data_IF_259949462839
#
_entry.id   IF_259949462839
#
_cell.length_a   1.000
_cell.length_b   1.000
_cell.length_c   1.000
_cell.angle_alpha   90.00
_cell.angle_beta   90.00
_cell.angle_gamma   90.00
#
_symmetry.space_group_name_H-M   'P 1'
#
loop_
_entity.id
_entity.type
_entity.pdbx_description
1 polymer ?
#
# COMPACT_ATOMS: atom_id res chain seq x y z
N UNK A 1 -41.89 11.99 -40.38
CA UNK A 1 -42.23 12.93 -40.70
C UNK A 1 -42.76 14.02 -39.85
N UNK A 2 -41.43 14.97 -39.14
CA UNK A 2 -41.85 16.61 -39.94
C UNK A 2 -42.05 17.41 -38.62
N UNK A 3 -41.66 18.33 -38.16
CA UNK A 3 -40.34 19.49 -38.26
C UNK A 3 -39.97 20.52 -37.28
N UNK A 4 -38.61 20.50 -37.83
CA UNK A 4 -37.88 21.53 -37.24
C UNK A 4 -38.01 22.92 -36.92
N UNK A 5 -38.09 23.77 -36.26
CA UNK A 5 -37.50 24.98 -36.21
C UNK A 5 -36.71 25.79 -34.38
N UNK A 6 -35.84 25.96 -34.28
CA UNK A 6 -34.60 26.99 -35.23
C UNK A 6 -34.89 28.45 -34.39
N UNK A 7 -33.78 28.82 -34.02
CA UNK A 7 -33.11 30.21 -33.43
C UNK A 7 -33.97 31.99 -34.24
N UNK A 8 -33.38 33.18 -33.79
CA UNK A 8 -31.93 33.10 -33.36
C UNK A 8 -31.95 34.00 -32.00
N UNK A 9 -30.30 34.57 -32.43
CA UNK A 9 -29.55 35.75 -32.46
C UNK A 9 -29.62 37.06 -31.23
N UNK A 10 -29.11 38.18 -30.76
CA UNK A 10 -27.55 38.25 -30.90
C UNK A 10 -27.42 39.62 -30.10
N UNK A 11 -25.86 39.57 -29.85
CA UNK A 11 -25.30 41.26 -29.09
C UNK A 11 -25.83 42.33 -29.67
N UNK A 12 -25.30 43.21 -29.33
CA UNK A 12 -23.71 44.02 -29.21
C UNK A 12 -23.39 45.01 -28.34
N UNK A 13 -21.71 45.20 -28.43
CA UNK A 13 -20.55 46.89 -28.83
C UNK A 13 -20.48 47.62 -27.80
N UNK A 14 -19.60 48.10 -27.37
CA UNK A 14 -18.29 48.36 -28.15
C UNK A 14 -17.03 49.22 -27.23
N UNK A 15 -16.11 49.07 -27.39
CA UNK A 15 -14.83 50.28 -27.27
C UNK A 15 -13.84 49.67 -26.67
N UNK A 16 -12.72 49.26 -27.49
CA UNK A 16 -11.72 50.11 -28.22
C UNK A 16 -10.71 50.99 -26.89
N UNK A 17 -9.71 51.17 -27.08
CA UNK A 17 -8.53 50.76 -27.57
C UNK A 17 -7.48 51.94 -27.27
N UNK A 18 -6.29 51.64 -26.73
CA UNK A 18 -5.21 52.62 -26.83
C UNK A 18 -3.90 52.43 -26.44
N UNK A 19 -2.82 51.87 -27.21
CA UNK A 19 -1.52 51.52 -26.99
C UNK A 19 -0.96 52.67 -27.17
N UNK A 20 0.21 53.09 -26.36
CA UNK A 20 1.88 53.49 -26.23
C UNK A 20 2.52 53.58 -25.20
N UNK A 21 3.58 53.10 -24.87
CA UNK A 21 4.81 53.55 -24.53
C UNK A 21 6.20 54.11 -25.24
N UNK A 22 7.07 55.07 -24.53
CA UNK A 22 7.89 55.12 -23.76
C UNK A 22 8.75 56.34 -23.08
N UNK A 23 9.53 56.24 -21.92
CA UNK A 23 10.43 57.20 -21.33
C UNK A 23 10.37 58.00 -21.34
N UNK A 24 10.97 58.97 -20.05
CA UNK A 24 12.83 58.98 -19.49
C UNK A 24 13.12 59.39 -17.90
N UNK A 25 14.04 58.68 -17.54
CA UNK A 25 14.86 59.56 -16.89
C UNK A 25 14.19 60.66 -15.09
N UNK A 26 14.93 59.67 -14.38
CA UNK A 26 15.96 60.53 -13.39
C UNK A 26 15.46 61.01 -12.51
N UNK A 27 14.73 61.25 -10.96
CA UNK A 27 15.56 61.91 -10.23
C UNK A 27 15.33 61.28 -8.75
N UNK A 28 16.66 61.02 -7.74
CA UNK A 28 16.36 60.87 -6.69
C UNK A 28 16.52 62.54 -5.79
N UNK A 29 15.89 62.27 -4.68
CA UNK A 29 17.11 62.45 -3.43
C UNK A 29 16.09 62.18 -2.03
N UNK A 30 16.53 61.34 -1.72
CA UNK A 30 16.80 60.76 -0.13
C UNK A 30 16.90 62.16 0.87
N UNK A 31 16.47 62.57 2.09
CA UNK A 31 16.26 61.83 3.10
C UNK A 31 15.34 61.64 4.49
N UNK A 32 15.32 60.99 5.37
CA UNK A 32 14.47 61.25 6.66
C UNK A 32 13.93 59.50 6.63
N UNK A 33 14.32 58.96 8.18
CA UNK A 33 13.73 58.72 8.90
C UNK A 33 12.14 58.94 9.20
N UNK A 34 11.76 58.12 8.79
CA UNK A 34 10.42 57.76 10.09
C UNK A 34 9.82 56.40 10.04
N UNK A 35 10.17 55.87 11.72
CA UNK A 35 10.29 54.93 12.00
C UNK A 35 8.06 54.74 12.03
N UNK A 36 8.00 53.44 11.45
CA UNK A 36 6.49 52.85 11.36
C UNK A 36 6.85 51.50 11.70
N UNK A 37 6.32 51.29 13.06
CA UNK A 37 5.81 49.85 13.41
C UNK A 37 4.77 49.83 12.89
N UNK A 38 4.29 48.86 11.77
CA UNK A 38 3.39 47.81 11.77
C UNK A 38 3.23 46.30 11.77
N UNK A 39 2.26 45.91 13.10
CA UNK A 39 2.21 44.86 12.57
C UNK A 39 2.52 43.81 12.04
N UNK A 40 3.22 42.44 12.22
CA UNK A 40 3.04 41.53 11.42
C UNK A 40 2.40 40.25 12.00
N UNK A 41 1.32 39.73 10.91
CA UNK A 41 0.51 38.62 11.28
C UNK A 41 0.47 37.41 11.74
N UNK A 42 0.74 36.79 12.80
CA UNK A 42 0.81 35.11 12.99
C UNK A 42 0.43 34.38 11.74
N UNK A 43 1.11 33.95 11.20
CA UNK A 43 0.66 32.68 10.60
C UNK A 43 2.11 31.34 10.66
N UNK A 44 1.20 30.22 10.51
CA UNK A 44 2.07 28.81 10.50
C UNK A 44 3.27 28.90 11.64
N UNK A 45 2.98 27.70 12.51
CA UNK A 45 3.71 26.73 13.19
C UNK A 45 3.46 26.02 12.31
N UNK A 46 4.84 24.89 12.80
CA UNK A 46 5.77 24.10 11.66
C UNK A 46 6.87 24.35 11.29
N UNK A 47 8.05 24.43 11.62
CA UNK A 47 9.02 24.31 11.50
C UNK A 47 9.72 22.71 11.56
N UNK A 48 10.21 22.16 10.36
CA UNK A 48 10.84 20.56 10.70
C UNK A 48 12.04 20.86 11.98
N UNK A 49 11.68 20.03 13.18
CA UNK A 49 13.06 19.84 13.82
C UNK A 49 13.89 19.51 13.85
N UNK A 50 14.76 20.64 13.75
CA UNK A 50 16.18 20.25 13.47
C UNK A 50 16.65 19.03 14.33
N UNK A 51 17.89 17.91 13.89
CA UNK A 51 18.43 17.18 14.44
C UNK A 51 18.98 17.46 15.42
N UNK A 52 18.87 17.43 16.78
CA UNK A 52 19.84 17.50 17.47
C UNK A 52 20.43 16.33 17.80
N UNK A 53 21.73 16.85 17.47
CA UNK A 53 23.31 15.67 17.92
C UNK A 53 23.11 15.10 18.96
N UNK A 54 22.47 13.43 18.59
CA UNK A 54 22.75 12.47 19.60
C UNK A 54 23.83 11.92 19.13
N UNK A 55 25.28 12.21 19.30
CA UNK A 55 26.56 11.55 18.84
C UNK A 55 26.76 9.97 19.65
N UNK A 56 25.58 9.26 19.11
CA UNK A 56 25.71 7.76 19.24
C UNK A 56 25.50 6.98 18.18
N UNK A 57 25.74 6.39 17.34
CA UNK A 57 25.97 6.01 15.90
C UNK A 57 24.53 4.72 16.44
N UNK A 58 23.41 4.77 15.90
CA UNK A 58 22.19 4.24 16.40
C UNK A 58 23.24 2.55 15.44
N UNK A 59 22.65 1.65 16.29
CA UNK A 59 23.46 0.66 15.80
C UNK A 59 22.51 -0.69 14.53
N UNK A 60 21.28 0.34 14.37
CA UNK A 60 20.62 -0.20 13.32
C UNK A 60 20.35 0.71 12.63
N UNK A 61 21.09 2.14 11.99
CA UNK A 61 20.98 3.19 11.76
C UNK A 61 21.22 2.14 10.15
N UNK A 62 22.21 1.46 9.70
CA UNK A 62 22.69 0.30 8.75
C UNK A 62 21.61 -0.61 8.57
N UNK A 63 20.89 -0.66 9.18
CA UNK A 63 19.90 -2.11 8.81
C UNK A 63 19.00 -1.80 7.42
N UNK A 64 18.28 -0.87 7.01
CA UNK A 64 17.50 -1.08 6.18
C UNK A 64 18.44 -0.26 4.71
N UNK A 65 18.16 -0.82 3.50
CA UNK A 65 18.78 -0.55 2.47
C UNK A 65 17.96 0.50 1.49
N UNK A 66 16.55 0.41 1.79
CA UNK A 66 15.54 1.07 0.85
C UNK A 66 16.17 2.94 0.90
N UNK A 67 15.96 2.93 -0.35
CA UNK A 67 16.48 4.35 -0.74
C UNK A 67 15.25 5.12 -0.69
N UNK A 68 15.96 6.43 0.26
CA UNK A 68 14.92 7.63 -0.38
C UNK A 68 14.15 8.60 -1.44
N UNK A 69 14.40 7.89 -2.63
CA UNK A 69 14.00 8.73 -3.95
C UNK A 69 12.68 7.80 -3.98
N UNK A 70 10.80 8.16 -3.64
CA UNK A 70 10.42 7.81 -3.98
C UNK A 70 9.22 8.55 -4.95
N UNK A 71 8.19 7.87 -6.08
CA UNK A 71 7.74 8.21 -7.16
C UNK A 71 6.39 9.31 -6.34
N UNK A 72 6.00 8.81 -4.99
CA UNK A 72 5.26 9.82 -4.33
C UNK A 72 5.25 10.92 -3.25
N UNK A 73 4.85 11.85 -3.50
CA UNK A 73 4.90 12.48 -2.19
C UNK A 73 4.48 12.10 -0.89
N UNK A 74 5.17 13.05 0.61
CA UNK A 74 4.38 12.92 1.98
C UNK A 74 3.09 13.02 1.90
N UNK A 75 2.70 14.00 0.96
CA UNK A 75 0.54 14.18 1.07
C UNK A 75 -0.02 13.29 0.75
N UNK A 76 0.12 12.48 -0.82
CA UNK A 76 -0.14 11.36 -0.96
C UNK A 76 -0.33 10.75 -0.55
N UNK A 77 0.95 9.78 0.36
CA UNK A 77 0.74 8.52 0.37
C UNK A 77 -0.51 7.82 0.96
N UNK A 78 -1.43 8.74 2.20
CA UNK A 78 -2.65 8.51 3.06
C UNK A 78 -3.74 8.72 2.01
N UNK A 79 -3.62 9.30 1.57
CA UNK A 79 -4.92 9.79 0.20
C UNK A 79 -4.82 9.28 -0.80
N UNK A 80 -3.59 8.33 -1.37
CA UNK A 80 -3.21 6.87 -2.09
C UNK A 80 -4.33 5.59 -1.37
N UNK A 81 -3.51 5.84 0.05
CA UNK A 81 -3.75 4.72 0.46
C UNK A 81 -5.55 4.70 0.79
N UNK A 82 -6.14 5.43 1.30
CA UNK A 82 -7.50 5.56 0.90
C UNK A 82 -8.23 5.19 0.11
N UNK A 83 -7.60 5.86 -0.97
CA UNK A 83 -8.29 5.37 -2.46
C UNK A 83 -8.26 4.07 -2.49
N UNK A 84 -7.22 3.79 -2.58
CA UNK A 84 -7.23 2.16 -2.72
C UNK A 84 -7.94 1.30 -1.37
N UNK A 85 -8.02 1.42 -0.58
CA UNK A 85 -9.10 1.21 0.76
C UNK A 85 -10.22 0.90 0.13
N UNK A 86 -11.07 2.25 0.68
CA UNK A 86 -12.07 2.63 0.04
C UNK A 86 -12.86 2.55 -1.00
N UNK A 87 -12.41 2.29 -2.05
CA UNK A 87 -12.57 2.65 -3.53
C UNK A 87 -12.29 0.95 -4.02
N UNK A 88 -11.41 0.01 -3.81
CA UNK A 88 -10.56 -1.00 -4.77
C UNK A 88 -11.31 -1.94 -3.67
N UNK A 89 -10.31 -2.13 -2.43
CA UNK A 89 -10.26 -2.91 -1.41
C UNK A 89 -11.41 -3.46 -0.70
N UNK A 90 -11.87 -2.90 0.05
CA UNK A 90 -13.20 -3.43 0.80
C UNK A 90 -14.24 -3.34 -0.31
N UNK A 91 -14.79 -2.50 -1.52
CA UNK A 91 -15.54 -3.13 -2.35
C UNK A 91 -15.94 -4.21 -2.83
N UNK A 92 -14.23 -4.51 -3.59
CA UNK A 92 -13.58 -6.20 -4.33
C UNK A 92 -13.92 -7.10 -3.22
N UNK A 93 -12.92 -6.89 -2.11
CA UNK A 93 -12.79 -8.23 -0.81
C UNK A 93 -14.07 -8.70 -0.18
N UNK A 94 -14.91 -7.70 0.15
CA UNK A 94 -16.19 -8.09 0.81
C UNK A 94 -17.59 -7.84 -0.35
N UNK A 95 -17.75 -6.47 -0.85
CA UNK A 95 -18.82 -6.33 -1.91
C UNK A 95 -18.80 -7.25 -3.01
N UNK A 96 -17.41 -7.42 -3.64
CA UNK A 96 -18.05 -8.48 -5.15
C UNK A 96 -17.67 -9.85 -4.40
N UNK A 97 -17.09 -10.53 -3.44
CA UNK A 97 -17.24 -11.60 -2.99
C UNK A 97 -19.42 -11.48 -2.60
N UNK A 98 -19.22 -11.19 -1.84
CA UNK A 98 -20.84 -10.87 -1.90
C UNK A 98 -21.77 -11.20 -3.40
N UNK A 99 -21.33 -10.38 -4.01
CA UNK A 99 -22.01 -9.84 -5.00
C UNK A 99 -22.38 -11.38 -5.62
N UNK A 100 -21.14 -12.01 -5.84
CA UNK A 100 -20.60 -13.39 -6.61
C UNK A 100 -21.58 -14.15 -5.75
N UNK A 101 -21.94 -14.29 -4.12
CA UNK A 101 -22.47 -15.31 -3.58
C UNK A 101 -23.75 -15.66 -4.10
N UNK A 102 -24.33 -14.29 -4.34
CA UNK A 102 -26.17 -13.83 -4.82
C UNK A 102 -26.26 -14.52 -6.22
N UNK A 103 -25.23 -13.66 -6.84
CA UNK A 103 -25.37 -13.98 -8.67
C UNK A 103 -25.63 -15.60 -8.78
N UNK A 104 -24.90 -16.30 -8.43
CA UNK A 104 -24.56 -17.71 -8.43
C UNK A 104 -25.47 -18.85 -7.86
N UNK A 105 -26.37 -18.50 -7.43
CA UNK A 105 -27.51 -19.34 -6.34
C UNK A 105 -27.82 -20.59 -7.04
N UNK A 106 -27.97 -21.59 -6.32
CA UNK A 106 -28.43 -21.50 -4.76
C UNK A 106 -26.91 -21.94 -4.15
N UNK A 107 -26.28 -22.13 -4.38
CA UNK A 107 -24.81 -22.03 -3.72
C UNK A 107 -23.74 -22.39 -4.98
N UNK A 108 -23.05 -21.54 -5.36
CA UNK A 108 -22.02 -21.67 -6.18
C UNK A 108 -21.35 -22.56 -5.85
N UNK A 109 -20.61 -23.91 -6.61
CA UNK A 109 -19.72 -24.58 -6.10
C UNK A 109 -18.13 -24.31 -5.99
N UNK A 110 -17.32 -24.59 -5.19
CA UNK A 110 -16.40 -24.19 -4.38
C UNK A 110 -15.38 -23.80 -5.20
N UNK A 111 -15.04 -24.35 -6.41
CA UNK A 111 -14.54 -24.18 -7.29
C UNK A 111 -14.78 -22.72 -8.39
N UNK A 112 -15.47 -22.57 -8.19
CA UNK A 112 -16.57 -21.56 -9.67
C UNK A 112 -15.89 -20.04 -7.97
N UNK A 113 -16.83 -20.45 -6.34
CA UNK A 113 -15.97 -19.09 -5.61
C UNK A 113 -14.39 -18.53 -6.13
N UNK A 114 -13.71 -19.60 -5.80
CA UNK A 114 -12.16 -19.67 -5.55
C UNK A 114 -11.61 -18.39 -7.05
N UNK A 115 -12.12 -19.34 -8.16
CA UNK A 115 -11.66 -18.46 -9.31
C UNK A 115 -12.32 -17.28 -9.39
N UNK A 116 -13.69 -17.14 -9.02
CA UNK A 116 -14.12 -15.64 -8.76
C UNK A 116 -13.50 -14.91 -7.88
N UNK A 117 -12.77 -15.25 -6.74
CA UNK A 117 -11.89 -14.84 -5.71
C UNK A 117 -10.99 -14.28 -6.34
N UNK A 118 -10.05 -15.09 -7.69
CA UNK A 118 -8.61 -14.93 -8.15
C UNK A 118 -9.23 -13.74 -9.53
N UNK A 119 -10.65 -13.73 -10.15
CA UNK A 119 -10.64 -12.67 -10.50
C UNK A 119 -11.03 -10.93 -10.00
N UNK A 120 -11.74 -11.01 -9.18
CA UNK A 120 -11.67 -9.99 -8.10
C UNK A 120 -10.40 -9.41 -7.61
N UNK A 121 -9.24 -10.21 -7.33
CA UNK A 121 -8.09 -9.47 -6.69
C UNK A 121 -7.07 -9.38 -7.93
N UNK A 122 -7.56 -10.50 -9.11
CA UNK A 122 -6.55 -9.24 -10.25
C UNK A 122 -7.07 -7.93 -10.81
N UNK A 123 -8.64 -7.84 -10.51
CA UNK A 123 -9.21 -6.82 -10.74
C UNK A 123 -8.80 -5.62 -9.93
N UNK A 124 -8.33 -5.73 -8.43
CA UNK A 124 -8.06 -5.15 -7.61
C UNK A 124 -6.32 -4.69 -7.49
N UNK A 125 -5.48 -5.60 -7.77
CA UNK A 125 -4.39 -5.41 -8.37
C UNK A 125 -4.25 -4.27 -9.79
N UNK A 126 -5.04 -4.32 -10.86
CA UNK A 126 -5.10 -3.69 -11.69
C UNK A 126 -5.53 -2.76 -11.74
N UNK A 127 -6.67 -2.48 -10.87
CA UNK A 127 -7.01 -0.79 -9.94
C UNK A 127 -6.08 -0.61 -9.68
N UNK A 128 -5.37 -0.98 -8.15
CA UNK A 128 -4.20 -0.60 -7.55
C UNK A 128 -3.18 -0.11 -8.72
N UNK A 129 -2.68 -1.01 -9.30
CA UNK A 129 -1.30 -0.32 -10.53
C UNK A 129 -1.71 0.92 -10.71
N UNK A 130 -3.52 1.05 -11.29
CA UNK A 130 -3.48 2.42 -11.94
C UNK A 130 -3.73 3.26 -11.24
N UNK A 131 -4.16 2.92 -10.01
CA UNK A 131 -4.21 4.25 -8.82
C UNK A 131 -2.92 4.83 -8.68
N UNK A 132 -1.98 3.78 -8.66
CA UNK A 132 -0.18 3.88 -8.05
C UNK A 132 0.17 4.42 -9.32
N UNK A 133 0.32 4.52 -10.42
CA UNK A 133 0.43 5.12 -11.29
C UNK A 133 -0.36 6.42 -11.78
N UNK A 134 -1.61 6.65 -11.45
CA UNK A 134 -2.22 8.05 -11.70
C UNK A 134 -1.87 9.02 -10.50
N UNK A 135 -1.10 8.34 -9.28
CA UNK A 135 -1.08 9.08 -8.22
C UNK A 135 0.84 9.57 -7.95
N UNK A 136 1.61 8.87 -8.63
CA UNK A 136 3.05 8.71 -9.38
C UNK A 136 2.91 10.20 -9.54
N UNK A 137 4.27 11.11 -9.28
CA UNK A 137 4.91 11.86 -10.24
C UNK A 137 5.12 11.42 -11.67
N UNK A 138 5.00 12.40 -12.82
CA UNK A 138 4.85 12.07 -14.48
C UNK A 138 6.71 11.70 -14.33
N UNK A 139 7.05 12.15 -13.24
CA UNK A 139 8.69 11.63 -14.15
C UNK A 139 9.54 10.11 -13.81
N UNK A 140 8.19 9.44 -12.83
CA UNK A 140 8.57 7.72 -12.99
C UNK A 140 7.46 6.78 -13.76
N UNK A 141 7.91 6.20 -14.17
CA UNK A 141 7.33 5.29 -14.66
C UNK A 141 7.53 4.15 -13.64
N UNK A 142 5.99 3.71 -13.24
CA UNK A 142 5.73 2.78 -11.86
C UNK A 142 6.33 1.41 -12.33
N UNK A 143 6.38 1.16 -13.45
CA UNK A 143 6.63 -0.86 -13.61
C UNK A 143 8.11 -0.39 -13.64
N UNK A 144 8.93 0.72 -14.02
CA UNK A 144 10.10 0.28 -13.78
C UNK A 144 10.99 0.76 -12.17
N UNK A 145 10.06 1.57 -11.49
CA UNK A 145 10.15 1.17 -10.10
C UNK A 145 9.89 -0.46 -9.35
N UNK A 146 8.63 -1.10 -9.51
CA UNK A 146 8.71 -2.29 -9.22
C UNK A 146 9.53 -3.39 -9.66
N UNK A 147 10.00 -2.93 -10.94
CA UNK A 147 11.06 -3.96 -11.52
C UNK A 147 12.55 -3.63 -10.93
N UNK A 148 12.56 -2.52 -10.66
CA UNK A 148 14.24 -2.46 -9.91
C UNK A 148 14.02 -3.03 -8.38
N UNK A 149 12.87 -2.76 -8.21
CA UNK A 149 12.85 -3.54 -6.78
C UNK A 149 12.41 -4.90 -6.78
N UNK A 150 12.05 -5.15 -7.44
CA UNK A 150 11.60 -6.90 -7.87
C UNK A 150 13.15 -7.65 -7.85
N UNK A 151 14.08 -6.89 -8.72
CA UNK A 151 15.46 -7.35 -9.34
C UNK A 151 17.02 -6.75 -8.45
N UNK A 152 16.37 -6.03 -7.17
CA UNK A 152 17.43 -5.42 -6.83
C UNK A 152 18.44 -6.19 -5.70
N UNK A 153 19.47 -6.36 -6.26
CA UNK A 153 20.94 -7.18 -5.62
C UNK A 153 21.38 -6.28 -4.96
N UNK A 154 21.05 -5.36 -4.10
CA UNK A 154 21.67 -5.00 -3.13
C UNK A 154 22.16 -5.23 -1.75
N UNK A 155 21.78 -6.61 -1.57
CA UNK A 155 21.90 -7.56 -0.49
C UNK A 155 20.71 -8.84 -0.97
N UNK A 156 21.84 -9.92 -0.45
CA UNK A 156 21.07 -11.49 -0.99
C UNK A 156 19.59 -11.62 -0.34
N UNK A 157 18.62 -11.50 -1.27
CA UNK A 157 17.26 -12.20 -1.27
C UNK A 157 17.01 -13.51 -0.92
N UNK A 158 17.63 -14.48 -1.34
CA UNK A 158 17.81 -15.83 -0.66
C UNK A 158 18.23 -16.00 1.17
N UNK A 159 19.13 -15.03 1.68
CA UNK A 159 19.43 -15.03 2.84
C UNK A 159 18.24 -14.06 3.81
N UNK A 160 17.75 -13.05 2.87
CA UNK A 160 16.79 -12.73 3.74
C UNK A 160 15.64 -13.42 4.03
N UNK A 161 15.06 -14.13 2.75
CA UNK A 161 14.25 -14.74 2.46
C UNK A 161 14.12 -16.06 3.50
N UNK A 162 15.60 -16.71 3.72
CA UNK A 162 15.51 -17.95 4.31
C UNK A 162 15.35 -17.40 5.90
N UNK A 163 16.38 -16.12 6.43
CA UNK A 163 16.31 -15.91 7.68
C UNK A 163 14.70 -15.62 8.00
N UNK A 164 14.55 -14.92 6.94
CA UNK A 164 12.62 -14.56 7.31
C UNK A 164 11.37 -15.55 7.59
N UNK A 165 11.75 -16.71 6.79
CA UNK A 165 11.04 -18.11 6.77
C UNK A 165 11.81 -19.15 8.17
N UNK A 166 12.87 -18.76 8.67
CA UNK A 166 13.20 -18.91 9.83
C UNK A 166 12.21 -18.14 10.99
N UNK A 167 12.33 -17.09 11.32
CA UNK A 167 11.27 -16.36 12.75
C UNK A 167 9.89 -16.64 11.87
N UNK A 168 9.48 -16.51 10.65
CA UNK A 168 7.94 -16.97 10.44
C UNK A 168 7.58 -18.08 11.32
N UNK A 169 8.39 -19.20 10.96
CA UNK A 169 8.17 -20.63 11.09
C UNK A 169 8.28 -20.41 13.10
N UNK A 170 9.32 -20.25 13.55
CA UNK A 170 9.28 -19.52 14.87
C UNK A 170 8.22 -19.09 15.80
N UNK A 171 7.58 -17.66 14.73
CA UNK A 171 6.66 -16.73 15.42
C UNK A 171 5.21 -17.98 15.74
N UNK A 172 5.18 -18.94 14.48
CA UNK A 172 3.48 -20.11 14.08
C UNK A 172 3.82 -20.45 15.62
N UNK A 173 5.13 -21.38 15.57
CA UNK A 173 5.14 -22.24 16.54
C UNK A 173 4.69 -21.60 17.69
N UNK A 174 5.37 -20.51 18.16
CA UNK A 174 5.49 -19.51 19.49
C UNK A 174 3.85 -19.56 19.44
N UNK A 175 3.23 -18.91 18.72
CA UNK A 175 1.63 -18.24 18.71
C UNK A 175 0.99 -19.53 19.08
N UNK A 176 0.85 -21.04 17.70
CA UNK A 176 0.61 -22.02 18.60
C UNK A 176 0.54 -23.04 20.01
N UNK A 177 1.58 -22.98 20.79
CA UNK A 177 2.14 -23.42 21.92
C UNK A 177 1.12 -22.07 22.79
N UNK A 178 1.37 -20.87 22.63
CA UNK A 178 0.45 -19.53 23.79
C UNK A 178 -0.86 -20.03 23.60
N UNK A 179 -1.47 -20.29 22.38
CA UNK A 179 -2.82 -20.92 21.97
C UNK A 179 -2.88 -21.61 22.57
N UNK A 180 -2.75 -22.81 22.87
CA UNK A 180 -2.76 -23.92 23.13
C UNK A 180 -3.08 -23.77 24.93
N UNK A 181 -2.01 -23.41 25.15
CA UNK A 181 -1.97 -23.42 27.03
C UNK A 181 -2.77 -22.51 27.21
N UNK A 182 -3.42 -21.41 26.67
CA UNK A 182 -4.07 -20.37 27.26
C UNK A 182 -5.51 -20.20 27.01
N UNK A 183 -5.86 -20.59 25.65
CA UNK A 183 -7.61 -20.74 25.19
C UNK A 183 -8.03 -22.29 24.99
N UNK A 184 -6.99 -22.52 24.83
CA UNK A 184 -7.60 -24.34 24.47
C UNK A 184 -7.39 -24.63 22.92
N UNK A 185 -7.39 -25.59 22.11
CA UNK A 185 -6.85 -25.88 20.65
C UNK A 185 -8.46 -24.97 19.99
N UNK A 186 -8.55 -23.87 19.62
CA UNK A 186 -9.20 -23.56 18.29
C UNK A 186 -9.29 -24.19 16.79
N UNK A 187 -10.08 -24.14 16.47
CA UNK A 187 -10.23 -24.40 15.10
C UNK A 187 -9.97 -22.72 13.66
N UNK A 188 -8.30 -22.25 14.01
CA UNK A 188 -8.13 -21.15 13.35
C UNK A 188 -8.45 -21.17 11.92
N UNK A 189 -9.56 -21.87 11.25
CA UNK A 189 -9.91 -22.27 9.61
C UNK A 189 -11.33 -21.27 9.77
N UNK A 190 -11.06 -20.51 9.09
CA UNK A 190 -11.97 -20.04 8.36
C UNK A 190 -13.17 -20.93 7.59
N UNK A 191 -14.46 -21.29 7.58
CA UNK A 191 -15.46 -22.17 7.36
C UNK A 191 -15.05 -22.10 5.77
N UNK A 192 -15.24 -21.02 5.25
CA UNK A 192 -15.06 -20.66 3.92
C UNK A 192 -14.29 -21.51 3.08
N UNK A 193 -13.31 -20.92 3.98
CA UNK A 193 -11.69 -21.24 3.29
C UNK A 193 -11.72 -23.44 3.22
N UNK A 194 -12.38 -23.64 4.31
CA UNK A 194 -11.96 -25.51 4.57
C UNK A 194 -13.43 -25.86 3.49
N UNK A 195 -14.59 -25.13 3.08
CA UNK A 195 -14.99 -25.65 2.47
C UNK A 195 -14.99 -25.63 0.69
N UNK A 196 -13.98 -24.69 0.58
CA UNK A 196 -12.92 -24.49 -1.06
C UNK A 196 -11.45 -25.47 -0.66
N UNK A 197 -11.01 -26.05 0.31
CA UNK A 197 -10.29 -26.78 0.24
C UNK A 197 -10.29 -28.39 -0.17
N UNK A 198 -12.01 -28.96 0.28
CA UNK A 198 -12.04 -30.25 0.72
C UNK A 198 -13.01 -30.74 -0.74
N UNK A 199 -13.52 -29.71 -1.71
CA UNK A 199 -14.15 -30.04 -2.58
C UNK A 199 -13.33 -31.24 -3.71
N UNK A 200 -12.55 -30.82 -4.26
CA UNK A 200 -11.27 -31.87 -4.97
C UNK A 200 -9.88 -31.07 -5.70
N UNK A 201 -8.96 -31.62 -6.08
CA UNK A 201 -7.84 -31.83 -6.69
C UNK A 201 -7.74 -30.28 -7.16
N UNK A 202 -8.94 -30.01 -8.11
CA UNK A 202 -8.52 -28.90 -9.17
C UNK A 202 -9.03 -27.77 -8.06
N UNK A 203 -10.15 -27.88 -7.36
CA UNK A 203 -10.03 -26.13 -6.48
C UNK A 203 -8.83 -26.29 -5.51
N UNK A 204 -8.35 -27.39 -4.68
CA UNK A 204 -6.70 -26.86 -3.96
C UNK A 204 -5.79 -26.39 -4.93
N UNK A 205 -6.16 -27.08 -6.00
CA UNK A 205 -4.47 -25.75 -6.67
C UNK A 205 -4.76 -24.63 -7.06
N UNK A 206 -6.24 -24.62 -7.23
CA UNK A 206 -6.96 -22.88 -7.41
C UNK A 206 -6.26 -22.15 -6.44
N UNK A 207 -7.24 -22.48 -5.19
CA UNK A 207 -6.96 -22.10 -3.85
C UNK A 207 -5.34 -21.83 -3.47
N UNK A 208 -4.41 -22.87 -3.61
CA UNK A 208 -3.04 -22.82 -3.40
C UNK A 208 -2.62 -21.69 -4.21
N UNK A 209 -2.78 -21.38 -5.80
CA UNK A 209 -2.39 -20.67 -6.52
C UNK A 209 -3.03 -19.08 -5.74
N UNK A 210 -4.34 -18.63 -5.52
CA UNK A 210 -4.92 -17.89 -4.71
C UNK A 210 -3.90 -17.23 -3.68
N UNK A 211 -3.88 -18.38 -2.65
CA UNK A 211 -3.14 -18.03 -1.22
C UNK A 211 -1.88 -18.00 -1.48
N UNK A 212 -1.03 -18.73 -2.37
CA UNK A 212 0.49 -18.36 -2.42
C UNK A 212 1.03 -17.25 -3.10
N UNK A 213 0.39 -17.16 -4.20
CA UNK A 213 0.72 -16.34 -5.09
C UNK A 213 -0.09 -15.08 -5.57
N UNK A 214 -1.19 -15.17 -5.69
CA UNK A 214 -2.28 -13.83 -6.24
C UNK A 214 -2.33 -12.96 -5.21
N UNK A 215 -3.10 -13.64 -3.83
CA UNK A 215 -2.77 -12.19 -2.74
C UNK A 215 -1.33 -11.81 -1.90
N UNK A 216 -0.51 -12.67 -2.32
CA UNK A 216 0.88 -12.17 -1.26
C UNK A 216 1.46 -10.90 -3.05
N UNK A 217 1.08 -11.20 -3.95
CA UNK A 217 1.53 -10.28 -5.26
C UNK A 217 0.73 -9.20 -4.99
N UNK A 218 -0.25 -9.12 -5.06
CA UNK A 218 -1.00 -7.35 -4.48
C UNK A 218 -0.68 -6.74 -3.49
N UNK A 219 -0.32 -7.94 -1.88
CA UNK A 219 0.26 -7.47 -1.09
C UNK A 219 1.19 -6.77 -0.90
N UNK A 220 1.76 -7.64 -1.27
CA UNK A 220 3.33 -6.91 -0.67
C UNK A 220 3.78 -5.56 -2.07
N UNK A 221 2.78 -5.59 -2.95
CA UNK A 221 3.27 -5.05 -4.00
C UNK A 221 2.50 -2.94 -3.16
N UNK A 222 1.46 -3.54 -2.33
CA UNK A 222 0.83 -2.18 -1.75
C UNK A 222 1.51 -2.09 -0.41
N UNK A 223 1.79 -3.04 -0.02
CA UNK A 223 2.28 -2.76 1.94
C UNK A 223 3.83 -2.75 1.69
N UNK A 224 4.12 -3.16 1.06
CA UNK A 224 6.03 -3.14 1.15
C UNK A 224 6.60 -2.19 -0.41
N UNK A 225 6.35 -2.72 -1.37
CA UNK A 225 6.45 -1.94 -2.55
C UNK A 225 6.25 -0.28 -2.83
N UNK A 226 4.91 -0.05 -2.27
CA UNK A 226 4.05 1.36 -2.08
C UNK A 226 4.04 1.62 -0.64
N UNK A 227 3.57 1.14 0.18
CA UNK A 227 3.20 1.73 1.79
C UNK A 227 4.61 1.92 2.86
N UNK A 228 5.07 0.84 2.55
CA UNK A 228 6.67 0.99 3.39
C UNK A 228 7.76 1.69 2.94
N UNK A 229 7.85 1.39 1.24
CA UNK A 229 9.11 2.73 0.91
C UNK A 229 8.66 3.54 1.32
N UNK A 230 7.55 4.13 1.15
CA UNK A 230 7.16 5.39 1.26
C UNK A 230 7.19 6.62 2.44
N UNK A 231 6.67 5.28 3.32
CA UNK A 231 7.03 5.93 5.08
C UNK A 231 8.59 5.54 5.27
N UNK A 232 9.25 4.81 4.82
CA UNK A 232 10.58 4.67 4.99
C UNK A 232 11.48 5.58 4.71
N UNK A 233 11.40 6.68 3.59
CA UNK A 233 11.57 8.02 3.37
C UNK A 233 11.34 9.33 4.40
N UNK A 234 9.88 8.93 4.77
CA UNK A 234 9.82 10.26 5.75
C UNK A 234 10.09 10.40 7.46
N UNK A 235 10.49 8.54 7.86
CA UNK A 235 10.50 8.69 9.39
C UNK A 235 11.69 7.47 9.52
N UNK A 236 11.91 6.81 10.41
CA UNK A 236 12.93 5.49 10.50
C UNK A 236 12.27 4.53 10.07
N UNK A 237 13.25 3.45 9.96
CA UNK A 237 13.18 2.61 9.30
C UNK A 237 12.10 1.17 10.20
N UNK A 238 12.47 1.39 11.09
CA UNK A 238 11.03 0.69 12.17
C UNK A 238 10.14 1.14 12.59
N UNK A 239 10.01 2.63 12.61
CA UNK A 239 8.88 3.21 12.33
C UNK A 239 8.01 2.57 11.18
N UNK A 240 8.31 3.04 10.41
CA UNK A 240 7.53 2.51 8.75
C UNK A 240 7.43 1.36 8.90
N UNK A 241 7.89 -0.08 9.45
CA UNK A 241 7.66 -1.15 9.72
C UNK A 241 6.49 -1.25 10.22
N UNK A 242 6.89 -0.65 11.41
CA UNK A 242 5.66 -0.54 12.68
C UNK A 242 3.76 -0.33 12.05
N UNK A 243 4.14 1.31 11.31
CA UNK A 243 2.82 1.37 10.98
C UNK A 243 2.38 0.67 9.55
N UNK A 244 3.07 0.29 8.39
CA UNK A 244 3.03 -0.73 7.31
C UNK A 244 2.60 -1.93 8.09
N UNK A 245 3.18 -2.58 9.07
CA UNK A 245 2.41 -3.82 9.50
C UNK A 245 0.73 -3.36 10.19
N UNK A 246 0.75 -2.67 10.95
CA UNK A 246 -0.55 -2.20 11.57
C UNK A 246 -1.41 -1.80 10.57
N UNK A 247 -1.47 -1.32 9.57
CA UNK A 247 -2.03 -0.72 8.68
C UNK A 247 -2.62 -2.23 7.81
N UNK A 248 -1.31 -3.12 7.21
CA UNK A 248 -1.66 -4.04 6.69
C UNK A 248 -2.98 -5.38 7.43
N UNK A 249 -2.29 -5.24 9.07
CA UNK A 249 -3.45 -6.22 9.69
C UNK A 249 -4.94 -5.35 9.88
N UNK A 250 -4.90 -4.25 9.96
CA UNK A 250 -6.05 -3.70 9.72
C UNK A 250 -7.04 -3.80 8.58
N UNK A 251 -6.34 -3.60 7.39
CA UNK A 251 -7.40 -3.91 5.94
C UNK A 251 -7.56 -5.29 6.18
N UNK A 252 -7.13 -6.15 7.05
CA UNK A 252 -7.96 -7.57 6.90
C UNK A 252 -9.22 -7.47 7.73
N UNK A 253 -9.61 -6.73 8.43
CA UNK A 253 -10.64 -6.79 9.44
C UNK A 253 -11.08 -7.79 10.38
N UNK A 254 -9.99 -8.36 10.57
CA UNK A 254 -10.13 -9.53 11.15
C UNK A 254 -9.89 -9.23 12.75
N UNK A 255 -9.99 -9.05 13.79
CA UNK A 255 -9.73 -9.10 15.04
C UNK A 255 -8.99 -9.97 15.68
N UNK A 256 -9.87 -11.44 15.74
CA UNK A 256 -9.10 -12.22 16.07
C UNK A 256 -7.44 -12.53 15.43
N UNK A 257 -7.13 -12.59 14.38
CA UNK A 257 -6.19 -12.53 13.38
C UNK A 257 -4.58 -11.41 13.70
N UNK A 258 -5.39 -10.34 13.94
CA UNK A 258 -4.96 -8.95 14.28
C UNK A 258 -3.52 -8.64 14.75
N UNK A 259 -3.19 -9.20 15.88
CA UNK A 259 -2.21 -9.90 16.05
C UNK A 259 -1.31 -10.09 15.27
N UNK A 260 -1.40 -11.79 14.98
CA UNK A 260 -0.96 -11.95 14.37
C UNK A 260 -0.39 -11.64 13.02
N UNK A 261 -1.08 -11.08 12.09
CA UNK A 261 -1.27 -10.27 10.98
C UNK A 261 -0.15 -9.35 10.81
N UNK A 262 -0.25 -8.34 12.06
CA UNK A 262 0.77 -7.14 12.23
C UNK A 262 2.28 -8.14 12.87
N UNK A 263 2.41 -9.11 13.68
CA UNK A 263 3.93 -9.70 13.65
C UNK A 263 4.61 -10.00 12.51
N UNK A 264 3.67 -11.31 11.11
CA UNK A 264 3.81 -11.47 10.16
C UNK A 264 4.35 -10.01 9.30
N UNK A 265 3.50 -9.25 9.39
CA UNK A 265 3.90 -7.76 8.84
C UNK A 265 4.95 -7.52 8.73
N UNK A 266 5.53 -7.27 10.43
CA UNK A 266 6.48 -7.16 10.83
C UNK A 266 7.77 -7.52 10.10
N UNK A 267 7.73 -9.07 10.06
CA UNK A 267 8.77 -9.74 9.86
C UNK A 267 8.67 -9.57 8.61
N UNK A 268 7.75 -9.70 7.13
CA UNK A 268 7.86 -9.35 5.87
C UNK A 268 8.62 -8.08 5.60
N UNK A 269 8.14 -6.98 6.61
CA UNK A 269 8.35 -5.45 6.52
C UNK A 269 10.16 -5.54 6.58
N UNK A 270 10.36 -6.39 7.70
CA UNK A 270 12.19 -6.42 7.96
C UNK A 270 13.13 -6.83 7.21
N UNK A 271 12.25 -8.04 6.48
CA UNK A 271 12.98 -8.70 5.46
C UNK A 271 13.05 -7.61 4.09
N UNK A 272 12.04 -7.13 3.49
CA UNK A 272 12.12 -5.96 2.79
C UNK A 272 13.26 -4.84 2.86
N UNK A 273 12.84 -4.27 3.91
CA UNK A 273 14.17 -2.96 4.52
C UNK A 273 15.54 -3.58 4.49
N UNK A 274 15.71 -4.93 4.63
CA UNK A 274 16.91 -4.98 4.89
C UNK A 274 17.50 -5.57 3.75
N UNK A 275 16.97 -6.36 2.90
CA UNK A 275 16.79 -6.50 1.48
C UNK A 275 17.22 -5.73 0.34
N UNK A 276 16.32 -4.53 0.43
CA UNK A 276 15.86 -3.74 -0.55
C UNK A 276 15.13 -4.83 -1.59
N UNK A 277 14.70 -5.74 -1.57
CA UNK A 277 14.13 -6.43 -2.89
C UNK A 277 13.15 -7.44 -2.67
N UNK A 278 11.86 -6.73 -3.26
CA UNK A 278 10.42 -7.19 -3.36
C UNK A 278 10.08 -8.67 -3.40
N UNK A 279 11.15 -9.61 -4.10
CA UNK A 279 10.70 -10.64 -4.13
C UNK A 279 11.00 -11.67 -3.02
N UNK A 280 11.82 -11.29 -1.96
CA UNK A 280 12.05 -11.69 -0.91
C UNK A 280 10.86 -11.76 0.48
N UNK A 281 10.04 -10.23 0.66
CA UNK A 281 8.99 -10.72 0.99
C UNK A 281 7.89 -11.77 0.43
N UNK A 282 8.04 -11.46 -0.86
CA UNK A 282 6.73 -12.20 -1.58
C UNK A 282 6.95 -13.75 -1.54
N UNK A 283 8.10 -14.33 -1.33
CA UNK A 283 8.27 -15.62 -0.97
C UNK A 283 8.25 -15.89 0.25
N UNK A 284 8.93 -15.50 1.44
CA UNK A 284 8.62 -15.75 2.69
C UNK A 284 6.90 -15.32 3.00
N UNK A 285 5.93 -14.68 2.27
CA UNK A 285 4.68 -14.23 3.08
C UNK A 285 3.63 -15.97 1.54
N UNK A 286 4.39 -16.22 0.78
CA UNK A 286 4.15 -17.50 -0.02
C UNK A 286 4.38 -18.92 1.02
N UNK A 287 5.72 -18.59 1.53
CA UNK A 287 5.68 -20.13 2.42
C UNK A 287 5.14 -19.76 3.68
N UNK A 288 4.57 -18.52 4.35
CA UNK A 288 3.71 -18.44 5.30
C UNK A 288 2.08 -19.10 5.01
N UNK A 289 1.67 -18.94 3.86
CA UNK A 289 0.52 -18.51 4.02
C UNK A 289 0.21 -20.39 2.71
N UNK A 290 1.51 -20.98 2.39
CA UNK A 290 1.25 -22.57 1.93
C UNK A 290 1.54 -23.50 3.29
N UNK A 291 2.17 -22.66 4.15
CA UNK A 291 2.26 -23.55 5.22
C UNK A 291 1.00 -23.72 6.31
N UNK A 292 0.42 -22.79 6.37
CA UNK A 292 -0.79 -22.18 6.72
C UNK A 292 -2.42 -23.15 6.34
N UNK A 293 -2.18 -23.26 4.86
CA UNK A 293 -2.92 -24.02 4.26
C UNK A 293 -2.55 -25.45 4.38
N UNK A 294 -1.48 -25.84 4.49
CA UNK A 294 -0.75 -27.44 4.95
C UNK A 294 -0.63 -27.97 6.33
N UNK A 295 -1.03 -26.99 7.01
CA UNK A 295 -1.76 -27.07 8.53
C UNK A 295 -3.22 -27.21 8.23
N UNK A 296 -3.83 -26.40 7.63
CA UNK A 296 -5.62 -26.66 7.26
C UNK A 296 -5.90 -28.08 6.67
N UNK A 297 -5.35 -29.17 5.73
CA UNK A 297 -5.17 -29.70 5.21
C UNK A 297 -4.75 -31.33 5.74
N UNK A 298 -4.03 -30.92 6.77
CA UNK A 298 -3.78 -32.00 8.09
C UNK A 298 -4.55 -31.87 9.28
N UNK A 299 -5.16 -31.06 9.29
CA UNK A 299 -6.44 -30.86 11.02
C UNK A 299 -7.69 -31.37 10.10
#
# INVERSE_FOLDING_TARGET
MTSFSYYPSTLPKLCEEFTVIPKRSQFSPSPSLFTKSKLRSSSSLFRPCSKSGWSGEDPFENFSVLETNTPWDSSDIWSTLAGYIFALHIPLSFGGVSFVAQTLQPSPDPLTMVVSIIVLQMIEFLGAMVLLNYTAKTEYHISSFFTEKLFSEKRSSIKASATGVVFLIGLMLLTSIIFNNLIGPKDVSNPIMKEMIFDGPLSKTVTAFLLCFTTPLLEETIYRGFLLTCLAKEMKWWEAIIISASVFSIAHFSIENSLQLSLVGTILGSVYCWSGNLAAPFVVHSVYNAAILLLTYMS
#
